data_IF_082027074302
#
_entry.id   IF_082027074302
#
_cell.length_a   1.000
_cell.length_b   1.000
_cell.length_c   1.000
_cell.angle_alpha   90.00
_cell.angle_beta   90.00
_cell.angle_gamma   90.00
#
_symmetry.space_group_name_H-M   'P 1'
#
loop_
_entity.id
_entity.type
_entity.pdbx_description
1 polymer ?
#
# COMPACT_ATOMS: atom_id res chain seq x y z
N UNK A 1 12.09 15.77 -8.78
CA UNK A 1 12.43 16.92 -7.52
C UNK A 1 13.06 15.67 -6.72
N UNK A 2 14.13 15.76 -5.62
CA UNK A 2 14.90 14.99 -5.08
C UNK A 2 14.03 14.45 -3.56
N UNK A 3 14.26 13.24 -2.92
CA UNK A 3 13.30 12.75 -1.75
C UNK A 3 14.92 11.66 -1.50
N UNK A 4 15.22 11.76 0.05
CA UNK A 4 16.31 11.05 0.02
C UNK A 4 17.40 10.72 -0.40
N UNK A 5 17.40 12.05 -1.60
CA UNK A 5 18.53 11.54 -2.24
C UNK A 5 18.40 10.67 -3.72
N UNK A 6 17.39 10.82 -3.78
CA UNK A 6 16.78 10.04 -4.83
C UNK A 6 15.60 10.85 -6.01
N UNK A 7 16.22 11.02 -7.29
CA UNK A 7 15.41 11.94 -8.09
C UNK A 7 13.98 11.60 -8.62
N UNK A 8 12.68 11.88 -7.87
CA UNK A 8 11.29 11.59 -8.33
C UNK A 8 11.27 11.97 -9.27
N UNK A 9 10.45 11.21 -10.26
CA UNK A 9 10.47 11.76 -11.61
C UNK A 9 8.81 12.16 -11.83
N UNK A 10 8.35 13.88 -11.35
CA UNK A 10 7.12 13.86 -11.03
C UNK A 10 7.29 14.92 -12.58
N UNK A 11 6.22 14.46 -13.23
CA UNK A 11 5.94 14.89 -15.08
C UNK A 11 4.21 15.36 -14.75
N UNK A 12 3.83 16.19 -15.80
CA UNK A 12 2.42 16.51 -15.82
C UNK A 12 1.92 15.15 -16.34
N UNK A 13 1.80 13.88 -16.19
CA UNK A 13 1.18 13.05 -16.27
C UNK A 13 1.26 12.11 -14.94
N UNK A 14 2.30 12.47 -14.03
CA UNK A 14 1.98 11.65 -12.90
C UNK A 14 0.37 12.55 -12.19
N UNK A 15 1.10 14.03 -12.35
CA UNK A 15 -0.31 14.97 -12.00
C UNK A 15 -1.79 14.30 -12.76
N UNK A 16 -1.73 14.26 -13.56
CA UNK A 16 -3.54 14.08 -14.77
C UNK A 16 -3.45 12.61 -14.02
N UNK A 17 -2.51 11.90 -14.04
CA UNK A 17 -3.12 10.24 -13.05
C UNK A 17 -3.81 10.73 -11.83
N UNK A 18 -2.78 11.34 -11.39
CA UNK A 18 -3.23 11.50 -9.77
C UNK A 18 -4.71 12.23 -9.45
N UNK A 19 -4.79 13.27 -10.32
CA UNK A 19 -6.38 13.79 -9.74
C UNK A 19 -7.13 13.66 -10.34
N UNK A 20 -6.96 12.64 -11.73
CA UNK A 20 -8.00 11.31 -12.20
C UNK A 20 -8.37 10.23 -11.27
N UNK A 21 -7.37 9.99 -10.23
CA UNK A 21 -7.55 8.64 -9.52
C UNK A 21 -7.82 9.37 -8.32
N UNK A 22 -7.73 10.49 -8.15
CA UNK A 22 -8.31 10.93 -7.00
C UNK A 22 -10.20 11.03 -7.18
N UNK A 23 -10.35 11.90 -8.39
CA UNK A 23 -11.78 11.87 -8.86
C UNK A 23 -12.46 10.66 -9.06
N UNK A 24 -11.96 9.43 -9.14
CA UNK A 24 -12.41 8.18 -9.63
C UNK A 24 -12.97 7.78 -8.10
N UNK A 25 -11.68 7.62 -6.96
CA UNK A 25 -11.54 7.20 -5.85
C UNK A 25 -13.19 7.37 -5.00
N UNK A 26 -13.63 8.93 -4.88
CA UNK A 26 -14.43 9.32 -4.23
C UNK A 26 -15.75 8.61 -4.52
N UNK A 27 -16.35 8.17 -5.77
CA UNK A 27 -17.31 7.77 -5.69
C UNK A 27 -16.93 5.93 -5.93
N UNK A 28 -15.93 5.93 -6.04
CA UNK A 28 -15.77 4.31 -6.13
C UNK A 28 -15.84 3.76 -4.23
N UNK A 29 -15.02 4.74 -3.55
CA UNK A 29 -15.43 4.82 -1.91
C UNK A 29 -16.62 4.74 -1.41
N UNK A 30 -18.00 5.08 -1.76
CA UNK A 30 -18.91 5.21 -1.45
C UNK A 30 -19.54 3.87 -1.92
N UNK A 31 -19.17 3.65 -3.52
CA UNK A 31 -20.02 2.06 -4.00
C UNK A 31 -19.64 1.07 -3.10
N UNK A 32 -17.80 1.14 -2.78
CA UNK A 32 -17.78 -0.30 -1.91
C UNK A 32 -17.63 -0.12 -0.59
N UNK A 33 -18.10 1.11 0.10
CA UNK A 33 -18.49 0.91 1.67
C UNK A 33 -19.95 0.42 1.58
N UNK A 34 -20.80 1.47 0.60
CA UNK A 34 -22.04 0.58 0.53
C UNK A 34 -22.33 -1.17 0.73
N UNK A 35 -21.71 -1.80 -0.38
CA UNK A 35 -21.77 -3.28 -0.91
C UNK A 35 -20.90 -3.94 0.38
N UNK A 36 -19.91 -3.21 0.97
CA UNK A 36 -19.22 -4.12 1.57
C UNK A 36 -19.41 -3.98 3.72
N UNK A 37 -20.09 -2.67 3.76
CA UNK A 37 -20.30 -2.27 5.04
C UNK A 37 -18.95 -1.70 5.71
N UNK A 38 -17.92 -1.77 4.49
CA UNK A 38 -16.52 -1.08 4.85
C UNK A 38 -16.18 0.67 5.44
N UNK A 39 -15.59 0.78 6.42
CA UNK A 39 -15.90 2.31 6.63
C UNK A 39 -15.59 3.24 5.50
N UNK A 40 -16.23 4.50 5.01
CA UNK A 40 -15.94 5.24 3.75
C UNK A 40 -14.44 6.13 3.99
N UNK A 41 -14.35 6.33 5.12
CA UNK A 41 -13.06 7.19 5.33
C UNK A 41 -11.71 6.07 4.73
N UNK A 42 -11.82 4.96 5.57
CA UNK A 42 -10.48 4.48 5.19
C UNK A 42 -10.45 4.13 3.73
N UNK A 43 -11.36 3.06 3.44
CA UNK A 43 -11.63 2.96 1.98
C UNK A 43 -11.35 4.25 0.87
N UNK A 44 -11.42 5.60 1.29
CA UNK A 44 -11.70 6.77 0.75
C UNK A 44 -10.08 6.90 0.60
N UNK A 45 -9.52 6.71 1.70
CA UNK A 45 -7.51 6.62 2.05
C UNK A 45 -7.26 5.61 1.63
N UNK A 46 -7.38 4.55 1.51
CA UNK A 46 -6.75 3.71 0.73
C UNK A 46 -6.78 3.58 -0.77
N UNK A 47 -8.09 4.33 -1.44
CA UNK A 47 -8.04 4.22 -3.11
C UNK A 47 -7.39 5.50 -3.32
N UNK A 48 -7.03 6.61 -2.60
CA UNK A 48 -6.22 7.65 -2.13
C UNK A 48 -4.81 7.49 -2.39
N UNK A 49 -4.37 6.81 -1.79
CA UNK A 49 -2.87 6.16 -1.26
C UNK A 49 -2.98 5.30 -2.77
N UNK A 50 -3.51 4.35 -3.04
CA UNK A 50 -3.06 3.50 -4.30
C UNK A 50 -3.13 4.30 -5.63
N UNK A 51 -4.13 5.58 -6.11
CA UNK A 51 -4.27 6.28 -7.21
C UNK A 51 -2.50 6.72 -6.76
N UNK A 52 -2.19 7.36 -5.69
CA UNK A 52 -1.11 8.24 -5.64
C UNK A 52 0.72 7.22 -5.97
N UNK A 53 0.14 6.04 -5.32
CA UNK A 53 0.80 4.53 -5.64
C UNK A 53 1.27 4.45 -7.44
N UNK A 54 -0.01 4.36 -7.79
CA UNK A 54 0.20 4.12 -8.89
C UNK A 54 0.88 5.16 -10.07
N UNK A 55 0.31 6.65 -9.22
CA UNK A 55 0.89 7.18 -10.90
C UNK A 55 2.25 7.85 -10.53
N UNK A 56 2.72 7.39 -9.07
CA UNK A 56 4.19 7.68 -9.05
C UNK A 56 5.09 6.39 -9.94
N UNK A 57 4.23 5.45 -10.09
CA UNK A 57 5.38 3.94 -10.27
C UNK A 57 4.83 4.35 -11.54
N UNK A 58 3.62 4.36 -12.61
CA UNK A 58 3.82 4.59 -13.47
C UNK A 58 3.69 5.46 -14.49
N UNK A 59 4.04 6.72 -13.86
CA UNK A 59 4.93 7.84 -14.56
C UNK A 59 6.34 6.97 -15.68
N UNK A 60 6.38 7.74 -17.10
CA UNK A 60 7.33 7.43 -17.70
C UNK A 60 8.96 7.86 -17.03
N UNK A 61 9.94 7.30 -17.25
CA UNK A 61 11.39 7.76 -17.14
C UNK A 61 12.09 8.61 -17.71
N UNK A 62 13.19 9.07 -17.46
CA UNK A 62 13.77 10.54 -17.81
C UNK A 62 14.35 10.54 -19.76
N UNK A 63 14.46 8.71 -19.95
CA UNK A 63 15.19 7.92 -20.94
C UNK A 63 13.72 7.98 -21.68
N UNK A 64 13.12 8.51 -22.15
CA UNK A 64 11.79 8.13 -22.93
C UNK A 64 11.67 7.70 -23.99
N UNK A 65 12.70 8.18 -25.17
CA UNK A 65 13.15 7.78 -26.08
C UNK A 65 13.53 6.59 -26.85
N UNK A 66 13.96 5.57 -25.82
CA UNK A 66 14.27 4.05 -26.18
C UNK A 66 13.34 3.11 -25.40
N UNK A 67 12.91 2.37 -26.06
CA UNK A 67 11.88 1.08 -26.00
C UNK A 67 12.81 -0.11 -25.83
N UNK A 68 13.29 -0.11 -24.55
CA UNK A 68 14.45 -1.07 -24.01
C UNK A 68 13.36 -2.09 -22.68
N UNK A 69 13.45 -3.53 -23.90
CA UNK A 69 12.57 -4.45 -22.83
C UNK A 69 13.84 -5.04 -22.40
N UNK A 70 14.16 -4.75 -20.70
CA UNK A 70 14.87 -5.78 -19.97
C UNK A 70 13.73 -6.22 -19.13
N UNK A 71 14.57 -7.84 -19.53
CA UNK A 71 13.20 -8.77 -18.48
C UNK A 71 13.55 -8.84 -16.89
N UNK A 72 12.06 -7.97 -16.08
CA UNK A 72 12.43 -9.17 -14.92
C UNK A 72 13.94 -9.74 -14.62
N UNK A 73 14.15 -11.03 -14.96
CA UNK A 73 14.89 -11.59 -14.42
C UNK A 73 16.50 -11.98 -15.74
N UNK A 74 17.17 -11.39 -15.55
CA UNK A 74 18.27 -11.56 -16.37
C UNK A 74 19.03 -12.77 -16.15
N UNK A 75 18.79 -13.54 -16.74
CA UNK A 75 19.13 -15.03 -16.79
C UNK A 75 20.67 -15.09 -16.63
N UNK A 76 21.61 -14.41 -17.12
CA UNK A 76 22.91 -13.92 -17.53
C UNK A 76 23.39 -12.95 -16.64
N UNK A 77 24.35 -13.98 -15.60
CA UNK A 77 25.92 -13.64 -14.95
C UNK A 77 25.39 -12.47 -13.46
N UNK A 78 26.67 -13.63 -12.87
CA UNK A 78 26.92 -12.76 -11.29
C UNK A 78 25.53 -12.32 -10.35
N UNK A 79 26.31 -13.15 -9.40
CA UNK A 79 25.00 -12.63 -7.97
C UNK A 79 23.63 -12.45 -7.88
N UNK A 80 22.91 -12.75 -7.47
CA UNK A 80 21.62 -12.44 -7.81
C UNK A 80 21.15 -11.45 -6.60
N UNK A 81 22.07 -11.67 -5.62
CA UNK A 81 22.45 -10.42 -4.41
C UNK A 81 22.88 -9.44 -4.36
N UNK A 82 23.73 -9.45 -5.72
CA UNK A 82 24.24 -8.17 -6.11
C UNK A 82 23.44 -7.42 -6.76
N UNK A 83 22.83 -8.29 -7.79
CA UNK A 83 21.47 -7.61 -8.63
C UNK A 83 20.58 -7.05 -7.44
N UNK A 84 20.25 -7.47 -6.49
CA UNK A 84 19.38 -6.86 -5.66
C UNK A 84 19.62 -5.97 -4.34
N UNK A 85 20.64 -5.53 -4.11
CA UNK A 85 21.62 -4.63 -3.46
C UNK A 85 21.83 -3.32 -4.48
N UNK A 86 22.00 -3.62 -5.89
CA UNK A 86 22.45 -2.30 -6.46
C UNK A 86 21.92 -1.63 -7.65
N UNK A 87 20.93 -2.71 -7.95
CA UNK A 87 20.02 -2.33 -8.94
C UNK A 87 18.84 -1.08 -8.51
N UNK A 88 18.35 -1.04 -7.47
CA UNK A 88 17.26 -0.06 -7.74
C UNK A 88 17.75 1.34 -6.85
N UNK A 89 18.64 1.95 -7.85
CA UNK A 89 19.07 3.26 -7.39
C UNK A 89 19.33 3.64 -6.30
N UNK A 90 20.12 3.03 -5.43
CA UNK A 90 20.51 2.84 -4.01
C UNK A 90 19.95 2.89 -3.26
N UNK A 91 19.99 3.32 -1.59
CA UNK A 91 19.26 3.22 -0.96
C UNK A 91 18.20 4.24 -0.31
N UNK A 92 18.29 5.54 -0.83
CA UNK A 92 17.13 6.38 -1.03
C UNK A 92 16.05 5.81 -2.19
N UNK A 93 16.39 5.55 -2.80
CA UNK A 93 15.36 4.59 -4.08
C UNK A 93 14.42 3.37 -3.16
N UNK A 94 15.54 2.31 -2.76
CA UNK A 94 14.80 0.99 -2.10
C UNK A 94 14.22 1.64 -0.99
N UNK A 95 14.43 2.61 -0.26
CA UNK A 95 13.33 3.28 1.01
C UNK A 95 12.05 3.80 0.53
N UNK A 96 12.07 4.63 -0.73
CA UNK A 96 10.94 5.15 -1.21
C UNK A 96 10.12 4.35 -1.64
N UNK A 97 10.75 2.80 -2.21
CA UNK A 97 9.64 2.18 -2.63
C UNK A 97 9.00 1.56 -1.37
N UNK A 98 9.60 1.13 -0.74
CA UNK A 98 9.15 0.19 0.44
C UNK A 98 7.98 1.55 1.19
N UNK A 99 8.67 2.64 1.48
CA UNK A 99 7.70 3.71 1.83
C UNK A 99 6.07 3.73 1.19
N UNK A 100 6.13 3.11 -0.42
CA UNK A 100 4.92 3.90 -1.23
C UNK A 100 3.49 3.10 -0.72
N UNK A 101 4.30 1.23 -0.43
CA UNK A 101 2.96 0.57 -0.33
C UNK A 101 2.86 0.13 1.01
N UNK A 102 3.84 0.69 2.00
CA UNK A 102 3.43 0.64 3.28
C UNK A 102 2.00 0.95 3.52
N UNK A 103 2.17 2.43 3.59
CA UNK A 103 1.11 3.42 4.43
C UNK A 103 -0.65 2.65 3.46
N UNK A 104 -0.08 2.35 2.06
CA UNK A 104 -1.64 2.04 1.07
C UNK A 104 -2.19 0.43 1.98
N UNK A 105 -1.28 -0.15 2.21
CA UNK A 105 -1.46 -1.45 2.91
C UNK A 105 -1.92 -1.40 4.30
N UNK A 106 -1.41 -0.72 5.20
CA UNK A 106 -2.08 -0.38 6.30
C UNK A 106 -3.11 0.42 6.61
N UNK A 107 -3.71 0.94 5.62
CA UNK A 107 -5.29 1.09 5.26
C UNK A 107 -6.33 0.67 4.73
N UNK A 108 -5.88 -0.85 3.99
CA UNK A 108 -6.35 -1.28 3.45
C UNK A 108 -6.67 -2.48 4.81
N UNK A 109 -5.87 -2.82 5.41
CA UNK A 109 -6.03 -3.75 6.54
C UNK A 109 -6.57 -3.36 7.50
N UNK A 110 -6.96 -1.64 7.78
CA UNK A 110 -7.69 -1.01 8.82
C UNK A 110 -9.08 -1.26 7.91
N UNK A 111 -9.39 -0.60 6.54
CA UNK A 111 -10.44 -0.43 5.75
C UNK A 111 -11.02 -1.65 5.78
N UNK A 112 -10.47 -2.57 5.77
CA UNK A 112 -10.76 -4.26 5.25
C UNK A 112 -11.64 -4.85 6.84
N UNK A 113 -10.66 -4.50 7.50
CA UNK A 113 -10.53 -5.38 8.77
C UNK A 113 -10.16 -6.93 8.42
N UNK A 114 -9.04 -6.93 7.76
CA UNK A 114 -8.81 -8.52 6.71
C UNK A 114 -7.67 -8.41 6.57
N UNK A 115 -6.36 -8.90 7.44
CA UNK A 115 -4.63 -8.70 6.99
C UNK A 115 -4.79 -10.13 6.39
N UNK A 116 -5.05 -11.25 5.99
CA UNK A 116 -4.62 -12.06 4.90
C UNK A 116 -5.23 -11.64 3.47
N UNK A 117 -6.68 -11.08 3.00
CA UNK A 117 -6.35 -10.91 1.44
C UNK A 117 -5.65 -9.47 1.11
N UNK A 118 -5.19 -8.95 2.48
CA UNK A 118 -4.58 -7.22 2.18
C UNK A 118 -3.17 -7.69 1.67
N UNK A 119 -2.40 -9.29 2.66
CA UNK A 119 -1.31 -9.66 2.83
C UNK A 119 -0.97 -10.79 1.55
N UNK A 120 -2.53 -11.18 0.57
CA UNK A 120 -2.15 -11.75 -0.64
C UNK A 120 -2.10 -10.41 -1.86
N UNK A 121 -2.59 -9.17 -1.74
CA UNK A 121 -2.34 -7.71 -2.53
C UNK A 121 -1.12 -7.57 -2.08
N UNK A 122 -0.48 -7.17 -1.01
CA UNK A 122 0.81 -6.99 -0.89
C UNK A 122 1.86 -7.84 -1.78
N UNK A 123 1.77 -9.24 -1.87
CA UNK A 123 2.63 -9.98 -2.69
C UNK A 123 2.18 -9.64 -4.53
N UNK A 124 0.72 -9.57 -4.91
CA UNK A 124 0.45 -9.41 -5.90
C UNK A 124 0.72 -7.77 -6.63
N UNK A 125 0.48 -6.99 -5.90
CA UNK A 125 0.08 -5.64 -6.38
C UNK A 125 1.77 -5.61 -6.98
N UNK A 126 3.05 -5.60 -6.18
CA UNK A 126 4.33 -5.90 -6.50
C UNK A 126 4.57 -6.35 -8.03
N UNK A 127 3.95 -7.83 -7.92
CA UNK A 127 4.34 -9.05 -8.98
C UNK A 127 3.42 -8.29 -10.06
N UNK A 128 2.63 -7.32 -10.26
CA UNK A 128 1.84 -6.90 -11.31
C UNK A 128 2.20 -5.31 -12.15
N UNK A 129 2.88 -4.36 -11.16
CA UNK A 129 3.60 -2.97 -10.85
C UNK A 129 4.78 -3.63 -12.02
N UNK A 130 5.52 -4.48 -11.47
CA UNK A 130 6.91 -4.72 -12.44
C UNK A 130 7.10 -4.60 -13.43
N UNK A 131 6.30 -5.86 -13.79
CA UNK A 131 5.77 -6.48 -15.61
C UNK A 131 5.50 -5.52 -16.02
N UNK A 132 4.56 -4.32 -15.49
CA UNK A 132 3.66 -3.96 -16.33
C UNK A 132 4.59 -2.24 -16.38
N UNK A 133 5.66 -2.17 -15.96
CA UNK A 133 6.57 -1.07 -15.76
C UNK A 133 7.55 -0.78 -17.35
N UNK A 134 7.45 -2.51 -17.64
CA UNK A 134 8.33 -2.74 -18.96
C UNK A 134 7.54 -2.33 -20.30
N UNK A 135 6.40 -1.91 -20.12
CA UNK A 135 5.42 -0.83 -21.15
C UNK A 135 5.84 0.37 -21.01
N UNK A 136 6.15 0.91 -20.45
CA UNK A 136 6.34 2.31 -20.05
C UNK A 136 7.71 2.69 -20.35
N UNK A 137 7.65 3.74 -21.45
CA UNK A 137 9.28 4.54 -21.85
C UNK A 137 9.58 4.52 -20.43
N UNK A 138 11.34 4.57 -20.90
CA UNK A 138 12.28 4.46 -19.89
C UNK A 138 12.08 4.17 -18.90
N UNK A 139 11.63 3.14 -18.10
CA UNK A 139 11.54 2.18 -17.14
C UNK A 139 11.52 0.78 -17.69
N UNK A 140 12.30 0.12 -16.41
CA UNK A 140 12.71 -1.17 -16.38
C UNK A 140 12.22 -1.85 -15.45
N UNK A 141 12.00 -3.03 -15.06
CA UNK A 141 12.14 -3.77 -14.21
C UNK A 141 12.63 -4.17 -13.28
N UNK A 142 12.78 -4.04 -11.66
CA UNK A 142 13.82 -3.95 -11.12
C UNK A 142 13.71 -5.38 -9.61
N UNK A 143 14.41 -6.20 -9.94
CA UNK A 143 13.85 -7.38 -8.20
C UNK A 143 14.10 -6.29 -7.34
N UNK A 144 15.02 -5.23 -7.34
CA UNK A 144 14.99 -5.10 -5.37
C UNK A 144 14.10 -3.79 -5.58
N UNK A 145 13.29 -3.10 -6.74
CA UNK A 145 12.29 -2.47 -6.28
C UNK A 145 10.95 -3.21 -5.83
N UNK A 146 11.02 -4.53 -6.84
CA UNK A 146 9.80 -5.79 -6.62
C UNK A 146 9.88 -6.01 -4.72
N UNK A 147 11.16 -6.67 -4.51
CA UNK A 147 11.09 -6.77 -3.20
C UNK A 147 11.26 -5.50 -2.11
N UNK A 148 11.51 -4.26 -2.12
CA UNK A 148 11.41 -3.40 -1.85
C UNK A 148 9.93 -3.33 -1.24
N UNK A 149 8.76 -3.19 -2.61
CA UNK A 149 7.56 -2.53 -2.14
C UNK A 149 6.87 -3.69 -1.92
N UNK A 150 7.05 -5.31 -1.60
CA UNK A 150 6.55 -6.32 -1.43
C UNK A 150 7.07 -6.50 0.13
N UNK A 151 8.02 -5.53 0.68
CA UNK A 151 8.50 -5.55 2.40
C UNK A 151 7.66 -4.29 2.74
N UNK A 152 7.42 -3.62 1.98
CA UNK A 152 6.94 -2.22 2.25
C UNK A 152 5.19 -2.73 2.81
N UNK A 153 4.77 -3.27 1.59
CA UNK A 153 3.53 -3.61 1.68
C UNK A 153 3.35 -4.79 2.89
N UNK A 154 4.23 -5.91 3.13
CA UNK A 154 4.25 -6.65 4.18
C UNK A 154 4.04 -5.81 5.75
N UNK A 155 5.20 -5.22 5.83
CA UNK A 155 4.86 -4.24 7.41
C UNK A 155 3.93 -3.56 7.00
N UNK A 156 3.45 -2.65 6.16
CA UNK A 156 2.12 -2.14 6.02
C UNK A 156 0.92 -2.78 6.61
N UNK A 157 0.60 -4.41 6.30
CA UNK A 157 -0.56 -4.82 6.73
C UNK A 157 -0.33 -5.32 8.31
N UNK A 158 1.44 -5.80 8.61
CA UNK A 158 1.26 -6.23 10.23
C UNK A 158 1.21 -5.07 11.03
N UNK A 159 1.64 -3.75 10.44
CA UNK A 159 1.58 -2.58 11.26
C UNK A 159 -0.40 -2.24 11.42
N UNK A 160 -1.23 -2.21 10.25
CA UNK A 160 -2.71 -2.17 10.21
C UNK A 160 -3.19 -3.53 10.98
N UNK A 161 -2.72 -4.54 10.93
CA UNK A 161 -3.03 -5.74 12.08
C UNK A 161 -2.84 -5.48 13.68
N UNK A 162 -1.23 -4.78 13.65
CA UNK A 162 -1.37 -4.67 14.94
C UNK A 162 -1.97 -3.33 15.76
N UNK A 163 -2.23 -2.38 14.71
CA UNK A 163 -3.48 -1.42 15.45
C UNK A 163 -5.15 -1.97 15.52
N UNK A 164 -5.35 -2.76 14.33
CA UNK A 164 -6.49 -3.40 14.73
C UNK A 164 -6.45 -4.12 16.05
N UNK A 165 -5.67 -4.98 16.11
CA UNK A 165 -5.69 -5.74 17.84
C UNK A 165 -5.64 -4.89 19.00
N UNK A 166 -4.76 -3.67 18.71
CA UNK A 166 -5.13 -2.79 19.55
C UNK A 166 -6.13 -2.06 19.96
N UNK A 167 -7.02 -1.24 18.81
CA UNK A 167 -8.34 -1.28 19.10
C UNK A 167 -9.42 -2.45 20.17
N UNK A 168 -9.31 -3.44 19.42
CA UNK A 168 -9.96 -4.57 20.10
C UNK A 168 -10.01 -4.93 21.25
N UNK A 169 -8.73 -4.69 22.19
CA UNK A 169 -8.57 -5.25 23.59
C UNK A 169 -8.96 -3.70 24.30
N UNK A 170 -8.49 -2.36 23.68
CA UNK A 170 -9.42 -1.55 24.25
C UNK A 170 -10.74 -1.37 24.72
N UNK A 171 -11.42 -1.65 24.03
CA UNK A 171 -13.17 -1.85 23.74
C UNK A 171 -13.47 -3.05 24.38
N UNK A 172 -12.66 -3.93 25.47
CA UNK A 172 -13.12 -5.13 26.11
C UNK A 172 -12.27 -4.53 27.59
N UNK A 173 -11.94 -3.46 27.94
CA UNK A 173 -11.25 -3.20 29.30
C UNK A 173 -12.54 -2.40 29.58
N UNK A 174 -13.10 -1.34 29.16
CA UNK A 174 -14.14 -0.05 28.97
C UNK A 174 -15.39 -1.15 29.06
N UNK A 175 -15.92 -2.49 29.06
CA UNK A 175 -17.18 -3.21 29.22
C UNK A 175 -16.98 -3.79 30.43
N UNK A 176 -16.51 -3.12 31.54
CA UNK A 176 -16.52 -3.51 33.32
C UNK A 176 -18.29 -3.14 33.64
N UNK A 177 -18.59 -4.15 34.29
CA UNK A 177 -20.26 -3.78 34.15
C UNK A 177 -20.60 -3.27 35.53
N UNK A 178 -21.29 -2.09 34.48
CA UNK A 178 -22.26 -1.19 35.79
C UNK A 178 -23.88 -2.32 36.46
N UNK A 179 -22.75 -2.74 37.46
CA UNK A 179 -23.94 -3.35 38.58
C UNK A 179 -24.90 -4.34 38.25
N UNK A 180 -24.39 -5.61 38.76
CA UNK A 180 -25.52 -6.49 39.11
C UNK A 180 -25.57 -6.19 40.82
N UNK A 181 -26.53 -5.05 40.93
CA UNK A 181 -26.50 -4.72 42.38
C UNK A 181 -28.08 -4.31 42.74
N UNK A 182 -28.91 -4.87 42.08
CA UNK A 182 -30.70 -4.24 42.68
C UNK A 182 -31.06 -5.26 43.05
N UNK A 183 -30.52 -6.06 43.89
CA UNK A 183 -31.05 -7.59 44.68
C UNK A 183 -31.74 -7.14 45.53
N UNK A 184 -33.07 -7.44 45.29
CA UNK A 184 -34.50 -7.84 46.34
C UNK A 184 -34.76 -7.10 47.51
N UNK A 185 -34.98 -6.10 48.05
CA UNK A 185 -35.40 -5.44 48.97
C UNK A 185 -36.84 -4.90 49.07
N UNK A 186 -37.71 -5.53 49.33
CA UNK A 186 -38.51 -7.01 50.19
C UNK A 186 -39.94 -6.85 50.17
N UNK A 187 -39.96 -8.23 50.17
CA UNK A 187 -41.73 -8.05 50.68
C UNK A 187 -42.15 -7.58 51.96
N UNK A 188 -43.14 -6.86 51.87
CA UNK A 188 -44.42 -7.84 53.25
C UNK A 188 -45.05 -6.64 53.61
N UNK A 189 -46.69 -7.24 53.20
CA UNK A 189 -47.89 -6.34 53.74
C UNK A 189 -48.40 -5.97 53.40
#
# INVERSE_FOLDING_TARGET
MTVFGTHVPISSWTLVALVAGCLVSVPLAKLLAARTGWSRNATLTTLMLLAASLAITLTPGEDSGVYEFHPCLSIGTADPIDGLLHSGGGLGGTLLNALLLLPLTCAATLATKRALPTLFFAFLLPALIEPLQTLIPGRYCSLSDQAANTVGAVLGVALGYLLLRRASRHGSDDATPEKAGDQGRGDAR
#
